data_IF_127321561265
#
_entry.id   IF_127321561265
#
_cell.length_a   1.000
_cell.length_b   1.000
_cell.length_c   1.000
_cell.angle_alpha   90.00
_cell.angle_beta   90.00
_cell.angle_gamma   90.00
#
_symmetry.space_group_name_H-M   'P 1'
#
loop_
_entity.id
_entity.type
_entity.pdbx_description
1 polymer ?
#
# COMPACT_ATOMS: atom_id res chain seq x y z
N UNK A 1 -3.92 4.19 -8.97
CA UNK A 1 -4.46 4.10 -10.53
C UNK A 1 -5.95 3.81 -10.57
N UNK A 2 -6.51 2.73 -9.19
CA UNK A 2 -7.93 2.07 -9.48
C UNK A 2 -9.24 3.29 -9.23
N UNK A 3 -9.19 4.72 -9.82
CA UNK A 3 -9.67 5.84 -9.06
C UNK A 3 -10.09 6.46 -10.67
N UNK A 4 -10.87 6.63 -11.31
CA UNK A 4 -11.04 7.94 -12.39
C UNK A 4 -11.38 9.43 -11.01
N UNK A 5 -10.98 10.48 -11.80
CA UNK A 5 -11.45 11.64 -10.96
C UNK A 5 -12.38 12.16 -12.55
N UNK A 6 -12.31 13.16 -11.98
CA UNK A 6 -13.64 14.22 -12.54
C UNK A 6 -12.53 15.22 -13.62
N UNK A 7 -12.70 15.65 -15.14
CA UNK A 7 -11.24 16.08 -16.03
C UNK A 7 -10.77 17.40 -15.24
N UNK A 8 -11.69 17.85 -14.48
CA UNK A 8 -10.99 19.29 -13.85
C UNK A 8 -11.93 19.49 -12.39
N UNK A 9 -11.66 18.61 -11.76
CA UNK A 9 -12.45 18.46 -10.38
C UNK A 9 -11.54 17.61 -9.68
N UNK A 10 -11.05 18.25 -8.48
CA UNK A 10 -10.36 16.97 -7.41
C UNK A 10 -11.61 16.18 -6.57
N UNK A 11 -12.63 15.46 -7.51
CA UNK A 11 -13.11 14.38 -6.74
C UNK A 11 -13.62 13.27 -7.86
N UNK A 12 -13.55 12.13 -7.12
CA UNK A 12 -13.54 10.54 -7.79
C UNK A 12 -15.24 10.57 -8.30
N UNK A 13 -14.85 9.92 -9.53
CA UNK A 13 -16.32 9.66 -10.42
C UNK A 13 -16.60 8.33 -10.90
N UNK A 14 -15.46 7.25 -10.62
CA UNK A 14 -15.45 6.17 -10.56
C UNK A 14 -14.69 5.20 -9.46
N UNK A 15 -14.65 4.16 -9.18
CA UNK A 15 -13.78 3.17 -8.41
C UNK A 15 -13.95 2.15 -9.65
N UNK A 16 -12.59 1.60 -9.84
CA UNK A 16 -12.29 0.73 -11.00
C UNK A 16 -11.98 -0.84 -10.30
N UNK A 17 -11.65 -1.86 -11.07
CA UNK A 17 -10.91 -2.84 -10.90
C UNK A 17 -11.46 -3.73 -9.64
N UNK A 18 -12.75 -3.74 -9.52
CA UNK A 18 -13.62 -5.07 -8.17
C UNK A 18 -13.21 -6.32 -8.52
N UNK A 19 -12.34 -6.60 -8.91
CA UNK A 19 -12.16 -8.26 -9.08
C UNK A 19 -11.38 -8.67 -8.31
N UNK A 20 -10.99 -8.66 -6.59
CA UNK A 20 -10.49 -8.18 -5.96
C UNK A 20 -11.16 -8.27 -4.83
N UNK A 21 -12.38 -7.81 -4.81
CA UNK A 21 -13.10 -7.45 -3.85
C UNK A 21 -13.95 -8.03 -3.39
N UNK A 22 -14.25 -8.58 -1.90
CA UNK A 22 -14.88 -9.17 -0.49
C UNK A 22 -15.40 -8.68 0.23
N UNK A 23 -15.62 -9.25 1.01
CA UNK A 23 -16.01 -8.95 2.42
C UNK A 23 -14.66 -9.45 2.83
N UNK A 24 -14.37 -8.85 4.37
CA UNK A 24 -12.83 -8.22 4.81
C UNK A 24 -12.95 -7.37 5.81
N UNK A 25 -11.55 -7.34 6.23
CA UNK A 25 -11.15 -6.41 7.40
C UNK A 25 -11.17 -4.99 7.11
N UNK A 26 -11.79 -4.22 7.48
CA UNK A 26 -11.64 -2.28 6.53
C UNK A 26 -10.56 -1.93 7.13
N UNK A 27 -9.47 -2.30 8.09
CA UNK A 27 -8.08 -1.62 8.15
C UNK A 27 -7.22 -2.47 7.71
N UNK A 28 -7.10 -3.92 7.67
CA UNK A 28 -6.20 -4.59 6.34
C UNK A 28 -7.13 -4.07 4.94
N UNK A 29 -7.74 -3.36 4.22
CA UNK A 29 -7.50 -2.46 3.15
C UNK A 29 -7.24 -1.32 3.24
N UNK A 30 -7.29 -0.44 4.10
CA UNK A 30 -6.92 0.87 4.64
C UNK A 30 -5.49 1.08 4.69
N UNK A 31 -4.92 0.25 4.96
CA UNK A 31 -3.89 0.07 5.18
C UNK A 31 -2.84 -0.43 3.90
N UNK A 32 -3.56 -1.31 3.16
CA UNK A 32 -2.76 -1.62 2.03
C UNK A 32 -2.50 -0.49 1.45
N UNK A 33 -3.96 0.71 1.45
CA UNK A 33 -3.32 1.66 0.67
C UNK A 33 -2.91 3.28 1.14
N UNK A 34 -2.81 2.94 2.88
CA UNK A 34 -1.38 3.82 3.33
C UNK A 34 -0.33 3.30 3.78
N UNK A 35 0.23 2.12 2.81
CA UNK A 35 1.54 1.70 2.55
C UNK A 35 2.17 2.61 1.53
N UNK A 36 1.82 3.56 0.76
CA UNK A 36 2.10 4.68 0.18
C UNK A 36 3.23 5.60 0.66
N UNK A 37 2.78 5.75 2.39
CA UNK A 37 3.72 6.61 2.95
C UNK A 37 5.15 5.96 3.56
N UNK A 38 5.01 4.62 3.57
CA UNK A 38 6.32 3.95 3.49
C UNK A 38 7.38 3.25 1.98
N UNK A 39 6.72 3.09 0.97
CA UNK A 39 7.03 2.62 0.21
C UNK A 39 8.14 3.80 -0.58
N UNK A 40 8.95 3.55 -0.60
CA UNK A 40 10.08 4.50 -1.07
C UNK A 40 9.98 4.56 -2.83
N UNK A 41 9.60 5.51 -3.54
CA UNK A 41 10.12 5.29 -5.00
C UNK A 41 11.49 4.87 -5.38
N UNK A 42 11.38 3.44 -6.19
CA UNK A 42 12.47 2.82 -6.67
C UNK A 42 12.13 1.81 -7.93
N UNK A 43 12.69 1.88 -9.11
CA UNK A 43 11.68 1.52 -10.49
C UNK A 43 10.28 1.57 -10.39
N UNK A 44 10.03 0.33 -10.57
CA UNK A 44 8.77 0.63 -11.38
C UNK A 44 7.70 0.96 -9.69
N UNK A 45 8.29 0.59 -8.07
CA UNK A 45 7.29 1.13 -7.06
C UNK A 45 7.35 2.34 -6.99
N UNK A 46 5.79 2.99 -7.06
CA UNK A 46 6.17 4.49 -6.68
C UNK A 46 5.33 4.66 -5.20
N UNK A 47 5.77 5.42 -4.46
CA UNK A 47 5.64 6.24 -3.36
C UNK A 47 6.32 7.10 -3.11
N UNK A 48 5.34 7.07 -0.88
CA UNK A 48 6.10 8.82 -0.55
C UNK A 48 6.77 8.50 0.20
N UNK A 49 7.23 7.43 0.38
CA UNK A 49 8.55 7.17 1.88
C UNK A 49 10.25 7.74 1.77
N UNK A 50 10.26 9.06 2.08
CA UNK A 50 11.17 9.82 2.46
C UNK A 50 11.07 10.84 1.45
N UNK A 51 9.75 11.60 0.81
CA UNK A 51 9.44 12.84 0.22
C UNK A 51 9.19 13.74 1.33
N UNK A 52 9.63 15.26 1.18
CA UNK A 52 9.16 16.39 2.31
C UNK A 52 6.92 16.56 2.06
N UNK A 53 6.46 15.32 3.10
CA UNK A 53 5.06 15.99 2.55
C UNK A 53 4.39 16.74 2.52
N UNK A 54 5.13 17.97 3.18
CA UNK A 54 4.26 19.16 3.58
C UNK A 54 4.70 20.33 2.44
N UNK A 55 5.70 20.09 1.67
CA UNK A 55 5.91 20.97 0.65
C UNK A 55 5.21 20.22 -0.64
N UNK A 56 5.13 19.04 -0.47
CA UNK A 56 4.01 18.82 -1.52
C UNK A 56 2.53 18.68 -1.34
N UNK A 57 2.22 19.46 -0.14
CA UNK A 57 1.00 19.95 0.43
C UNK A 57 -0.11 18.33 0.14
N UNK A 58 0.97 17.02 0.76
CA UNK A 58 -0.16 16.08 1.25
C UNK A 58 0.21 15.74 2.64
N UNK A 59 -0.50 15.17 3.34
CA UNK A 59 -0.91 15.13 4.62
C UNK A 59 -0.14 13.98 5.06
N UNK A 60 0.06 13.86 5.93
CA UNK A 60 0.91 12.84 6.97
C UNK A 60 -0.07 11.77 7.10
N UNK A 61 0.30 10.77 6.86
CA UNK A 61 -0.36 8.95 7.47
C UNK A 61 -1.04 9.51 8.41
N UNK A 62 -0.54 10.35 9.61
CA UNK A 62 -2.03 10.32 11.00
C UNK A 62 -2.75 10.95 10.59
N UNK A 63 -2.60 12.21 9.80
CA UNK A 63 -3.35 13.27 9.77
C UNK A 63 -4.56 12.55 8.63
N UNK A 64 -3.98 11.60 7.85
CA UNK A 64 -4.75 10.32 6.55
C UNK A 64 -5.59 9.67 7.39
N UNK A 65 -5.35 9.25 8.24
CA UNK A 65 -5.91 8.12 9.37
C UNK A 65 -7.26 8.53 10.52
N UNK A 66 -6.47 10.06 10.92
CA UNK A 66 -7.32 10.50 11.48
C UNK A 66 -8.55 10.76 10.85
N UNK A 67 -8.79 11.59 9.60
CA UNK A 67 -9.72 11.84 8.60
C UNK A 67 -10.52 10.46 8.30
N UNK A 68 -10.09 9.46 8.01
CA UNK A 68 -10.38 8.10 8.10
C UNK A 68 -11.43 7.79 8.82
N UNK A 69 -10.57 7.67 10.58
CA UNK A 69 -11.60 7.92 11.46
C UNK A 69 -12.63 8.70 11.46
N UNK A 70 -12.36 9.80 11.56
CA UNK A 70 -13.70 10.65 11.25
C UNK A 70 -15.20 10.41 10.65
N UNK A 71 -14.71 9.95 9.12
CA UNK A 71 -15.74 9.14 8.51
C UNK A 71 -16.47 8.08 8.75
N UNK A 72 -15.54 7.19 9.54
CA UNK A 72 -16.27 5.93 9.91
C UNK A 72 -16.50 5.58 10.95
N UNK A 73 -16.92 6.83 11.81
CA UNK A 73 -16.95 6.76 13.08
C UNK A 73 -16.45 5.91 14.33
N UNK A 74 -14.73 6.12 13.91
CA UNK A 74 -14.18 5.76 14.64
C UNK A 74 -13.95 6.21 15.97
N UNK A 75 -14.09 6.50 16.88
CA UNK A 75 -13.55 7.56 17.88
C UNK A 75 -12.35 7.66 18.44
N UNK A 76 -11.57 6.98 18.04
CA UNK A 76 -9.81 6.70 18.64
C UNK A 76 -9.33 6.06 17.76
N UNK A 77 -8.28 7.47 17.26
CA UNK A 77 -7.33 7.18 16.04
C UNK A 77 -6.31 6.70 17.07
N UNK A 78 -5.85 6.69 17.76
CA UNK A 78 -5.20 5.98 18.73
C UNK A 78 -5.00 4.73 18.91
N UNK A 79 -5.89 4.01 18.99
CA UNK A 79 -6.64 2.65 19.29
C UNK A 79 -5.99 2.44 17.95
N UNK A 80 -6.98 2.53 16.76
CA UNK A 80 -5.80 2.28 14.88
C UNK A 80 -4.83 2.40 15.27
N UNK A 81 -4.01 3.17 15.52
CA UNK A 81 -2.68 3.43 15.56
C UNK A 81 -1.82 2.41 16.46
N UNK A 82 -2.22 1.89 17.08
CA UNK A 82 -1.83 0.73 18.39
C UNK A 82 -1.49 -0.27 17.44
N UNK A 83 -2.11 -1.09 16.83
CA UNK A 83 -1.90 -2.07 15.95
C UNK A 83 -1.58 -1.72 14.54
N UNK A 84 -1.12 -0.63 14.22
CA UNK A 84 -0.76 -0.07 13.06
C UNK A 84 0.55 -0.36 12.07
N UNK A 85 1.67 -1.18 12.62
CA UNK A 85 2.79 -1.57 12.67
C UNK A 85 2.16 -2.88 12.26
N UNK A 86 1.30 -3.66 12.91
CA UNK A 86 0.56 -5.15 12.64
C UNK A 86 0.33 -4.62 11.16
N UNK A 87 -0.32 -4.19 10.74
CA UNK A 87 -1.60 -3.93 9.58
C UNK A 87 -0.65 -3.70 8.68
N UNK A 88 0.57 -2.62 8.44
CA UNK A 88 1.75 -2.84 7.81
C UNK A 88 2.68 -4.09 7.41
N UNK A 89 3.03 -4.63 8.42
CA UNK A 89 3.88 -5.79 8.39
C UNK A 89 2.99 -6.85 7.79
N UNK A 90 1.32 -7.29 7.92
CA UNK A 90 0.93 -8.35 7.04
C UNK A 90 0.73 -7.26 6.04
N UNK A 91 0.33 -6.08 5.09
CA UNK A 91 0.05 -5.81 3.70
C UNK A 91 1.60 -6.18 2.94
N UNK A 92 2.37 -5.64 3.59
CA UNK A 92 4.03 -5.77 3.32
C UNK A 92 3.98 -7.12 2.57
N UNK A 93 3.95 -7.82 3.95
CA UNK A 93 3.98 -9.59 3.64
C UNK A 93 3.14 -9.85 2.45
N UNK A 94 1.81 -9.66 2.13
CA UNK A 94 0.97 -10.25 1.12
C UNK A 94 1.31 -9.54 -0.22
N UNK A 95 2.02 -8.03 0.00
CA UNK A 95 2.49 -7.77 -1.85
C UNK A 95 3.59 -8.63 -1.72
N UNK A 96 5.03 -9.30 -0.89
CA UNK A 96 6.03 -9.85 -0.69
C UNK A 96 5.31 -11.06 -1.76
N UNK A 97 4.19 -12.02 -1.30
CA UNK A 97 3.66 -13.32 -1.98
C UNK A 97 3.71 -13.42 -2.76
N UNK A 98 2.57 -11.80 -3.49
CA UNK A 98 2.15 -11.63 -4.94
C UNK A 98 3.27 -11.78 -5.89
N UNK A 99 4.04 -10.53 -5.35
CA UNK A 99 5.34 -10.70 -5.79
C UNK A 99 6.38 -11.86 -6.47
N UNK A 100 6.21 -12.71 -5.25
CA UNK A 100 7.08 -13.68 -5.20
C UNK A 100 6.49 -14.69 -6.60
N UNK A 101 5.05 -14.70 -6.18
CA UNK A 101 4.03 -15.57 -7.71
C UNK A 101 4.38 -15.23 -8.76
N UNK A 102 4.78 -13.38 -8.90
CA UNK A 102 5.62 -13.17 -10.51
C UNK A 102 6.86 -13.82 -10.39
N UNK A 103 7.60 -13.59 -9.59
CA UNK A 103 9.25 -13.79 -9.47
C UNK A 103 9.49 -15.35 -10.00
N UNK A 104 8.30 -16.44 -9.30
CA UNK A 104 8.36 -17.88 -10.38
C UNK A 104 7.95 -17.79 -11.18
N UNK A 105 6.82 -17.21 -12.18
CA UNK A 105 6.62 -16.94 -13.29
C UNK A 105 7.85 -16.54 -14.43
N UNK A 106 8.47 -15.93 -14.08
CA UNK A 106 9.97 -15.57 -14.55
C UNK A 106 10.71 -16.14 -14.52
N UNK A 107 11.26 -17.13 -13.64
CA UNK A 107 12.01 -18.68 -13.64
C UNK A 107 11.30 -19.47 -14.41
N UNK A 108 10.03 -19.74 -14.61
CA UNK A 108 9.64 -20.59 -15.58
C UNK A 108 9.55 -20.01 -16.71
N UNK A 109 9.78 -18.80 -17.25
CA UNK A 109 9.72 -18.36 -18.10
C UNK A 109 8.40 -18.10 -18.80
N UNK A 110 7.80 -17.85 -17.81
CA UNK A 110 5.49 -17.72 -18.57
C UNK A 110 5.76 -16.06 -18.52
N UNK A 111 6.55 -15.43 -17.76
CA UNK A 111 6.83 -13.71 -17.94
C UNK A 111 8.26 -13.55 -17.92
N UNK A 112 8.06 -13.05 -19.39
CA UNK A 112 9.57 -12.65 -19.80
C UNK A 112 9.55 -11.07 -20.08
N UNK A 113 8.55 -10.25 -19.84
CA UNK A 113 9.04 -9.06 -20.07
C UNK A 113 10.09 -8.12 -18.82
N UNK A 114 10.44 -7.05 -19.20
CA UNK A 114 11.49 -6.22 -18.24
C UNK A 114 11.15 -5.98 -16.89
N UNK A 115 9.66 -5.43 -16.94
CA UNK A 115 8.70 -5.19 -16.25
C UNK A 115 9.06 -6.30 -15.18
N UNK A 116 8.18 -7.43 -15.36
CA UNK A 116 7.98 -8.54 -14.57
C UNK A 116 9.33 -9.19 -13.79
N UNK A 117 11.01 -8.79 -14.61
CA UNK A 117 11.96 -8.99 -13.49
C UNK A 117 12.43 -8.44 -12.93
N UNK A 118 12.27 -6.65 -12.91
CA UNK A 118 12.05 -6.01 -12.36
C UNK A 118 11.14 -6.20 -10.79
N UNK A 119 10.14 -6.52 -10.94
CA UNK A 119 8.96 -6.38 -10.07
C UNK A 119 9.58 -7.87 -9.28
N UNK A 120 9.69 -8.47 -9.97
CA UNK A 120 10.81 -9.99 -8.86
C UNK A 120 11.60 -9.70 -7.91
N UNK A 121 12.62 -8.76 -8.99
CA UNK A 121 13.68 -7.89 -7.75
C UNK A 121 13.41 -7.60 -6.58
N UNK A 122 11.85 -7.40 -6.17
CA UNK A 122 11.28 -6.30 -4.92
C UNK A 122 10.80 -7.31 -3.66
N UNK A 123 10.92 -8.71 -4.09
CA UNK A 123 10.30 -9.93 -3.40
C UNK A 123 10.93 -9.49 -2.01
N UNK A 124 12.48 -9.56 -2.14
CA UNK A 124 13.28 -9.55 -0.79
C UNK A 124 13.43 -8.24 -0.16
N UNK A 125 13.41 -6.94 -0.72
CA UNK A 125 13.37 -5.90 -0.29
C UNK A 125 11.80 -5.59 0.67
N UNK A 126 11.18 -6.01 0.35
CA UNK A 126 9.59 -6.01 0.40
C UNK A 126 9.28 -7.36 1.80
N UNK A 127 9.79 -8.20 1.89
CA UNK A 127 9.96 -9.37 3.01
C UNK A 127 10.77 -8.59 4.08
N UNK A 128 11.85 -7.86 4.02
CA UNK A 128 12.59 -7.19 4.68
C UNK A 128 11.62 -6.16 5.34
N UNK A 129 10.99 -5.26 4.36
CA UNK A 129 10.21 -4.14 5.23
C UNK A 129 9.03 -4.69 5.68
N UNK A 130 8.39 -5.93 5.43
CA UNK A 130 7.26 -6.30 6.04
C UNK A 130 8.24 -6.79 7.88
N UNK A 131 8.69 -7.38 7.66
CA UNK A 131 9.88 -7.88 9.08
C UNK A 131 9.99 -6.84 10.02
N UNK A 132 10.36 -5.87 9.31
CA UNK A 132 10.46 -4.28 10.37
C UNK A 132 9.75 -4.14 11.40
N UNK A 133 8.26 -3.89 10.40
CA UNK A 133 7.35 -3.56 10.94
C UNK A 133 6.77 -4.48 12.44
N UNK A 134 6.87 -5.59 11.48
CA UNK A 134 6.32 -7.28 12.48
C UNK A 134 7.18 -6.49 14.00
N UNK A 135 8.27 -6.50 14.36
CA UNK A 135 9.69 -6.47 15.29
C UNK A 135 9.09 -5.02 16.17
N UNK A 136 7.81 -4.51 15.58
CA UNK A 136 7.87 -3.00 15.90
C UNK A 136 6.14 -2.92 16.24
N UNK A 137 5.36 -4.37 16.44
CA UNK A 137 4.46 -4.33 16.66
C UNK A 137 3.81 -4.71 18.28
#
# INVERSE_FOLDING_TARGET
DNLVFHPTEARVIAVLDWELSTLGHPLADFSYHCMSWHIQTSGAARGLGGKNLVELGIPSEREYVQRYCERTGRADVNAVMADWNFYMAYNMFRIAAIVQGIAKRVVDGTASSAQAKETAASVRPLSQLAWSFAQKA
#
